data_IF_341342350199
#
_entry.id   IF_341342350199
#
_cell.length_a   1.000
_cell.length_b   1.000
_cell.length_c   1.000
_cell.angle_alpha   90.00
_cell.angle_beta   90.00
_cell.angle_gamma   90.00
#
_symmetry.space_group_name_H-M   'P 1'
#
loop_
_entity.id
_entity.type
_entity.pdbx_description
1 polymer ?
#
# COMPACT_ATOMS: atom_id res chain seq x y z
N UNK A 1 5.29 10.69 -38.86
CA UNK A 1 6.75 11.31 -38.92
C UNK A 1 7.06 9.49 -37.83
N UNK A 2 7.59 8.50 -37.91
CA UNK A 2 8.55 7.11 -37.60
C UNK A 2 9.45 7.99 -36.71
N UNK A 3 9.81 7.86 -35.99
CA UNK A 3 11.13 8.37 -35.41
C UNK A 3 11.91 7.17 -35.57
N UNK A 4 12.78 6.41 -36.60
CA UNK A 4 14.06 5.34 -36.30
C UNK A 4 15.00 5.95 -35.25
N UNK A 5 14.51 5.72 -34.21
CA UNK A 5 15.78 5.95 -33.50
C UNK A 5 16.56 4.61 -33.43
N UNK A 6 18.00 5.04 -33.79
CA UNK A 6 19.24 4.66 -34.40
C UNK A 6 19.61 3.50 -32.79
N UNK A 7 19.50 2.38 -33.24
CA UNK A 7 20.14 0.99 -32.37
C UNK A 7 21.42 1.19 -31.64
N UNK A 8 22.34 1.96 -32.42
CA UNK A 8 23.63 1.89 -31.93
C UNK A 8 23.84 3.01 -31.00
N UNK A 9 22.93 4.22 -31.11
CA UNK A 9 22.74 5.25 -30.28
C UNK A 9 22.12 5.06 -29.15
N UNK A 10 21.09 3.85 -28.82
CA UNK A 10 20.34 3.73 -27.96
C UNK A 10 21.69 2.86 -26.70
N UNK A 11 22.04 2.39 -27.75
CA UNK A 11 22.92 1.09 -26.93
C UNK A 11 24.33 2.16 -26.45
N UNK A 12 24.81 3.07 -26.85
CA UNK A 12 25.58 4.20 -26.60
C UNK A 12 25.05 4.89 -25.56
N UNK A 13 23.81 5.66 -25.58
CA UNK A 13 22.49 6.40 -24.36
C UNK A 13 23.08 5.20 -22.88
N UNK A 14 22.65 3.83 -23.21
CA UNK A 14 22.50 2.93 -22.01
C UNK A 14 23.73 2.53 -21.36
N UNK A 15 25.09 2.36 -22.29
CA UNK A 15 26.17 2.23 -21.67
C UNK A 15 26.86 3.76 -20.94
N UNK A 16 26.76 4.98 -21.51
CA UNK A 16 26.49 6.24 -21.08
C UNK A 16 26.36 6.22 -19.76
N UNK A 17 24.64 5.88 -20.05
CA UNK A 17 23.71 5.89 -18.07
C UNK A 17 24.47 5.19 -16.96
N UNK A 18 24.83 4.05 -17.65
CA UNK A 18 25.30 3.08 -16.43
C UNK A 18 26.27 3.04 -16.08
N UNK A 19 27.45 3.84 -17.04
CA UNK A 19 29.10 4.44 -16.84
C UNK A 19 28.64 5.64 -15.31
N UNK A 20 27.89 6.12 -15.94
CA UNK A 20 27.64 7.06 -14.92
C UNK A 20 27.06 6.90 -13.46
N UNK A 21 26.33 6.18 -13.26
CA UNK A 21 25.28 5.41 -12.08
C UNK A 21 26.71 4.33 -11.55
N UNK A 22 27.82 4.11 -12.27
CA UNK A 22 28.34 3.17 -11.69
C UNK A 22 29.74 3.76 -10.93
N UNK A 23 30.07 5.08 -11.69
CA UNK A 23 31.09 6.13 -11.10
C UNK A 23 30.60 6.49 -9.92
N UNK A 24 29.74 6.18 -8.76
CA UNK A 24 29.04 7.28 -8.11
C UNK A 24 29.93 5.89 -6.48
N UNK A 25 29.90 5.19 -6.52
CA UNK A 25 30.40 4.47 -5.56
C UNK A 25 31.70 4.12 -4.98
N UNK A 26 32.93 5.13 -5.06
CA UNK A 26 34.27 4.89 -5.10
C UNK A 26 34.10 6.30 -3.60
N UNK A 27 33.53 5.21 -2.36
CA UNK A 27 34.31 6.10 -1.35
C UNK A 27 34.34 5.25 -0.44
N UNK A 28 35.18 5.50 0.68
CA UNK A 28 35.93 4.95 1.82
C UNK A 28 35.14 4.11 2.45
N UNK A 29 33.79 4.06 2.24
CA UNK A 29 32.90 3.71 2.69
C UNK A 29 32.92 2.14 3.31
N UNK A 30 33.12 1.80 4.43
CA UNK A 30 33.35 0.17 4.60
C UNK A 30 31.58 -0.16 4.72
N UNK A 31 31.32 -0.88 3.96
CA UNK A 31 30.48 -1.84 4.31
C UNK A 31 29.85 -2.44 5.26
N UNK A 32 29.51 -2.35 5.82
CA UNK A 32 29.14 -2.59 7.46
C UNK A 32 28.16 -4.13 7.89
N UNK A 33 28.26 -4.82 6.72
CA UNK A 33 27.08 -6.28 6.44
C UNK A 33 27.89 -6.73 7.47
N UNK A 34 28.78 -6.92 8.31
CA UNK A 34 29.28 -7.75 9.80
C UNK A 34 28.13 -7.61 10.54
N UNK A 35 27.00 -6.48 10.57
CA UNK A 35 25.71 -5.76 11.87
C UNK A 35 25.03 -6.80 11.23
N UNK A 36 24.73 -7.79 9.84
CA UNK A 36 23.71 -8.88 9.71
C UNK A 36 24.08 -10.14 9.61
N UNK A 37 25.96 -10.43 9.86
CA UNK A 37 26.48 -11.81 9.40
C UNK A 37 26.16 -12.40 10.64
N UNK A 38 25.87 -13.90 10.48
CA UNK A 38 25.34 -14.64 11.55
C UNK A 38 26.52 -14.95 12.00
N UNK A 39 27.76 -14.87 11.97
CA UNK A 39 28.99 -15.45 12.06
C UNK A 39 29.70 -14.59 13.50
N UNK A 40 28.83 -13.91 14.06
CA UNK A 40 29.20 -12.98 15.60
C UNK A 40 27.76 -12.62 16.37
N UNK A 41 27.93 -12.19 17.40
CA UNK A 41 26.65 -12.03 18.32
C UNK A 41 25.60 -11.08 17.92
N UNK A 42 26.21 -9.97 17.84
CA UNK A 42 25.94 -9.11 17.19
C UNK A 42 24.59 -8.96 15.85
N UNK A 43 25.34 -9.47 15.20
CA UNK A 43 25.21 -9.91 13.76
C UNK A 43 23.65 -11.01 14.33
N UNK A 44 24.17 -12.00 15.03
CA UNK A 44 22.76 -12.40 15.02
C UNK A 44 21.55 -12.08 15.74
N UNK A 45 21.74 -11.34 17.06
CA UNK A 45 20.74 -10.11 17.40
C UNK A 45 20.26 -9.28 16.53
N UNK A 46 20.95 -9.05 15.86
CA UNK A 46 19.96 -7.81 14.65
C UNK A 46 19.32 -8.85 13.54
N UNK A 47 19.59 -9.76 13.21
CA UNK A 47 18.79 -10.67 12.64
C UNK A 47 17.65 -11.15 13.17
N UNK A 48 17.83 -11.54 14.32
CA UNK A 48 16.56 -11.93 15.16
C UNK A 48 15.56 -10.53 15.79
N UNK A 49 16.14 -9.19 15.87
CA UNK A 49 15.45 -8.25 15.45
C UNK A 49 14.20 -7.92 14.50
N UNK A 50 15.18 -8.06 13.21
CA UNK A 50 14.57 -7.80 11.87
C UNK A 50 13.76 -8.80 11.95
N UNK A 51 13.51 -10.20 12.52
CA UNK A 51 13.09 -11.00 12.04
C UNK A 51 11.25 -10.98 12.96
N UNK A 52 11.67 -10.25 13.89
CA UNK A 52 10.46 -9.77 14.74
C UNK A 52 9.75 -8.82 14.17
N UNK A 53 10.66 -7.59 13.65
CA UNK A 53 9.82 -6.88 13.09
C UNK A 53 9.14 -7.30 11.19
N UNK A 54 9.16 -8.19 11.14
CA UNK A 54 9.04 -8.99 9.67
C UNK A 54 7.79 -9.73 10.02
N UNK A 55 7.70 -10.48 11.05
CA UNK A 55 6.51 -11.16 12.00
C UNK A 55 5.72 -9.76 12.17
N UNK A 56 6.02 -9.21 12.69
CA UNK A 56 5.17 -7.91 13.08
C UNK A 56 4.22 -6.92 11.61
N UNK A 57 4.85 -6.83 10.68
CA UNK A 57 4.61 -6.41 9.92
C UNK A 57 3.45 -7.52 8.63
N UNK A 58 4.16 -8.69 8.64
CA UNK A 58 3.34 -9.31 8.10
C UNK A 58 1.89 -9.42 9.19
N UNK A 59 1.46 -9.35 10.09
CA UNK A 59 0.67 -9.92 10.90
C UNK A 59 -0.46 -8.54 10.65
N UNK A 60 0.32 -7.13 10.55
CA UNK A 60 -0.54 -5.97 10.69
C UNK A 60 -1.12 -6.47 9.15
N UNK A 61 -0.58 -6.84 8.28
CA UNK A 61 -0.89 -6.59 6.87
C UNK A 61 -2.44 -7.71 6.92
N UNK A 62 -1.82 -8.93 7.07
CA UNK A 62 -3.07 -9.62 7.10
C UNK A 62 -4.07 -9.52 7.69
N UNK A 63 -4.13 -8.58 8.89
CA UNK A 63 -5.13 -8.39 9.53
C UNK A 63 -5.98 -6.84 8.93
N UNK A 64 -5.25 -6.08 8.57
CA UNK A 64 -5.24 -4.55 8.03
C UNK A 64 -6.12 -5.11 6.46
N UNK A 65 -5.64 -6.23 5.89
CA UNK A 65 -6.31 -6.45 4.63
C UNK A 65 -7.64 -7.05 4.63
N UNK A 66 -7.82 -8.13 5.55
CA UNK A 66 -8.84 -8.64 5.98
C UNK A 66 -10.31 -7.64 6.45
N UNK A 67 -9.87 -6.29 7.50
CA UNK A 67 -10.71 -5.05 7.14
C UNK A 67 -10.79 -4.59 6.20
N UNK A 68 -10.06 -4.12 5.50
CA UNK A 68 -10.15 -3.89 4.44
C UNK A 68 -11.13 -4.32 3.29
N UNK A 69 -11.30 -5.78 3.05
CA UNK A 69 -11.60 -6.49 2.66
C UNK A 69 -13.46 -6.21 2.78
N UNK A 70 -13.44 -6.57 3.71
CA UNK A 70 -15.00 -6.43 4.16
C UNK A 70 -15.79 -4.66 4.44
N UNK A 71 -14.75 -3.64 4.41
CA UNK A 71 -14.88 -2.52 4.27
C UNK A 71 -15.08 -1.85 2.82
N UNK A 72 -14.11 -2.79 2.18
CA UNK A 72 -14.25 -2.18 0.55
C UNK A 72 -15.69 -3.14 -0.05
N UNK A 73 -15.99 -4.64 0.38
CA UNK A 73 -17.35 -4.78 -0.14
C UNK A 73 -18.53 -3.69 0.34
N UNK A 74 -18.33 -3.61 1.36
CA UNK A 74 -19.38 -2.70 2.39
C UNK A 74 -19.94 -1.13 1.14
N UNK A 75 -18.67 -1.32 1.43
CA UNK A 75 -18.67 0.46 -0.15
C UNK A 75 -18.98 -0.12 -1.34
N UNK A 76 -18.89 -0.93 -1.68
CA UNK A 76 -18.64 -1.41 -2.98
C UNK A 76 -20.52 -1.70 -3.33
N UNK A 77 -21.15 -2.34 -2.49
CA UNK A 77 -22.44 -2.65 -2.74
C UNK A 77 -23.19 -1.36 -2.44
N UNK A 78 -22.72 -0.83 -1.41
CA UNK A 78 -23.48 0.95 -1.17
C UNK A 78 -23.37 1.38 -2.62
N UNK A 79 -22.54 1.72 -3.59
CA UNK A 79 -21.92 2.38 -4.52
C UNK A 79 -22.94 1.80 -5.87
N UNK A 80 -23.28 0.31 -5.61
CA UNK A 80 -24.70 -0.50 -6.55
C UNK A 80 -25.50 0.19 -6.42
N UNK A 81 -25.75 0.92 -5.44
CA UNK A 81 -27.67 1.02 -5.13
C UNK A 81 -27.68 2.43 -6.26
N UNK A 82 -29.09 2.32 -6.41
CA UNK A 82 -29.68 3.59 -7.30
C UNK A 82 -30.13 4.78 -6.62
N UNK A 83 -30.19 4.43 -5.11
CA UNK A 83 -30.08 5.97 -4.47
C UNK A 83 -28.75 7.10 -4.59
N UNK A 84 -29.53 8.19 -5.12
CA UNK A 84 -28.04 8.50 -5.64
C UNK A 84 -27.35 9.67 -4.29
N UNK A 85 -28.24 9.47 -3.03
CA UNK A 85 -27.37 10.26 -2.00
C UNK A 85 -26.34 9.00 -1.43
N UNK A 86 -26.83 7.98 -1.40
CA UNK A 86 -25.97 6.89 -0.86
C UNK A 86 -24.48 7.02 -1.71
N UNK A 87 -24.67 6.84 -3.04
CA UNK A 87 -23.76 6.83 -4.30
C UNK A 87 -22.88 8.18 -3.61
N UNK A 88 -23.68 9.57 -3.65
CA UNK A 88 -22.60 10.41 -3.54
C UNK A 88 -21.80 10.47 -2.30
N UNK A 89 -22.53 10.10 -1.18
CA UNK A 89 -21.64 9.38 0.31
C UNK A 89 -20.34 9.14 -0.09
N UNK A 90 -20.56 7.75 -0.90
CA UNK A 90 -19.86 6.73 -1.44
C UNK A 90 -18.42 7.55 -2.32
N UNK A 91 -18.94 8.35 -3.20
CA UNK A 91 -18.00 8.38 -4.50
C UNK A 91 -17.02 9.32 -3.26
N UNK A 92 -17.65 10.57 -2.62
CA UNK A 92 -17.27 11.11 -1.39
C UNK A 92 -15.96 10.47 -0.86
N UNK A 93 -16.23 9.58 0.06
CA UNK A 93 -15.41 8.41 0.68
C UNK A 93 -14.30 8.38 -0.26
N UNK A 94 -14.64 8.11 -1.55
CA UNK A 94 -13.17 7.02 -1.95
C UNK A 94 -12.29 8.05 -2.25
N UNK A 95 -13.07 9.33 -2.89
CA UNK A 95 -12.42 10.42 -3.32
C UNK A 95 -11.18 11.16 -2.54
N UNK A 96 -11.87 11.17 -0.84
CA UNK A 96 -11.29 11.65 0.16
C UNK A 96 -10.16 10.82 0.82
N UNK A 97 -10.55 9.62 0.90
CA UNK A 97 -9.48 8.32 1.21
C UNK A 97 -8.11 8.37 0.64
N UNK A 98 -8.41 8.66 -0.51
CA UNK A 98 -7.46 8.32 -1.79
C UNK A 98 -6.42 9.34 -1.96
N UNK A 99 -7.34 10.50 -1.82
CA UNK A 99 -6.04 11.33 -1.45
C UNK A 99 -5.25 11.96 -0.71
N UNK A 100 -5.65 10.88 0.69
CA UNK A 100 -4.70 11.32 2.11
C UNK A 100 -3.37 10.50 1.58
N UNK A 101 -2.36 10.84 1.93
CA UNK A 101 -1.07 10.16 2.13
C UNK A 101 -1.63 8.89 3.56
N UNK A 102 -1.27 7.36 2.66
CA UNK A 102 -1.62 6.60 4.07
C UNK A 102 -0.37 7.11 5.29
N UNK A 103 0.48 7.17 5.40
CA UNK A 103 1.20 7.91 6.55
C UNK A 103 0.67 9.25 7.52
N UNK A 104 0.56 10.43 6.39
CA UNK A 104 -0.84 11.18 7.27
C UNK A 104 -2.02 10.39 7.93
N UNK A 105 -2.57 9.58 7.61
CA UNK A 105 -3.92 8.64 7.77
C UNK A 105 -3.42 7.78 9.21
N UNK A 106 -2.16 7.09 9.40
CA UNK A 106 -1.45 6.67 9.91
C UNK A 106 -1.53 7.36 11.70
N UNK A 107 -0.78 8.46 11.31
CA UNK A 107 -0.21 9.59 12.17
C UNK A 107 -1.85 10.21 12.87
N UNK A 108 -2.86 10.12 11.62
CA UNK A 108 -4.28 11.10 12.20
C UNK A 108 -4.93 10.20 13.51
N UNK A 109 -5.12 9.05 12.38
CA UNK A 109 -5.65 7.69 13.28
C UNK A 109 -4.65 7.20 14.89
N UNK A 110 -3.82 7.54 14.74
CA UNK A 110 -3.01 7.14 16.31
C UNK A 110 -2.81 8.64 17.33
N UNK A 111 -2.93 10.01 16.57
CA UNK A 111 -2.98 10.70 17.31
C UNK A 111 -4.10 11.66 17.60
N UNK A 112 -4.58 11.80 16.11
CA UNK A 112 -6.35 12.95 15.94
C UNK A 112 -7.18 12.14 16.51
N UNK A 113 -7.61 11.07 16.17
CA UNK A 113 -8.56 10.29 16.75
C UNK A 113 -8.91 9.92 18.45
N UNK A 114 -7.58 9.52 18.79
CA UNK A 114 -7.84 9.32 20.78
C UNK A 114 -7.87 10.66 21.11
N UNK A 115 -7.69 12.18 20.35
CA UNK A 115 -8.28 13.89 21.02
C UNK A 115 -9.39 13.57 21.07
N UNK A 116 -10.17 13.26 19.66
CA UNK A 116 -11.29 13.58 19.61
C UNK A 116 -12.06 12.60 20.36
N UNK A 117 -12.10 11.05 19.92
CA UNK A 117 -13.33 10.13 20.86
C UNK A 117 -12.73 10.05 22.29
N UNK A 118 -11.22 10.27 22.81
CA UNK A 118 -10.86 10.21 24.38
C UNK A 118 -10.40 8.51 24.12
N UNK A 119 -10.13 7.97 23.38
CA UNK A 119 -9.80 6.71 23.22
C UNK A 119 -8.09 6.57 23.05
N UNK A 120 -7.76 5.34 23.11
CA UNK A 120 -6.11 5.04 23.42
C UNK A 120 -6.12 4.54 22.29
N UNK A 121 -5.04 4.18 21.76
CA UNK A 121 -4.98 3.67 20.82
C UNK A 121 -3.63 2.67 20.42
N UNK A 122 -3.47 1.28 20.80
CA UNK A 122 -1.50 0.97 20.50
C UNK A 122 -1.29 1.20 18.87
N UNK A 123 -0.24 1.60 19.10
CA UNK A 123 0.22 1.60 17.60
C UNK A 123 0.11 0.67 16.15
N UNK A 124 -0.07 -0.56 17.07
CA UNK A 124 -0.60 -1.71 16.28
C UNK A 124 -2.00 -1.88 15.85
N UNK A 125 -2.95 -1.51 16.60
CA UNK A 125 -4.17 -1.06 16.79
C UNK A 125 -4.28 -0.03 15.66
N UNK A 126 -3.88 1.12 15.38
CA UNK A 126 -3.94 2.31 14.79
C UNK A 126 -3.52 2.00 13.50
N UNK A 127 -2.23 1.24 13.20
CA UNK A 127 -2.28 0.78 11.76
C UNK A 127 -2.59 0.10 10.92
N UNK A 128 -3.54 -0.83 11.90
CA UNK A 128 -4.52 -2.32 11.29
C UNK A 128 -5.48 -0.92 10.48
N UNK A 129 -6.27 -0.27 11.99
CA UNK A 129 -7.29 0.84 11.21
C UNK A 129 -7.06 1.89 10.16
N UNK A 130 -5.71 2.33 10.24
CA UNK A 130 -5.30 2.90 9.23
C UNK A 130 -5.15 2.46 7.96
N UNK A 131 -3.99 1.53 7.65
CA UNK A 131 -4.80 0.68 7.06
C UNK A 131 -5.86 0.05 6.00
N UNK A 132 -6.67 -0.71 7.11
CA UNK A 132 -7.92 -1.14 6.86
C UNK A 132 -8.81 0.04 6.25
N UNK A 133 -8.58 1.45 6.54
CA UNK A 133 -9.84 2.58 6.00
C UNK A 133 -8.67 3.00 4.25
N UNK A 134 -7.66 3.33 4.18
CA UNK A 134 -6.46 3.62 2.98
C UNK A 134 -6.58 2.43 2.09
N UNK A 135 -6.96 1.31 2.49
CA UNK A 135 -6.58 0.20 1.05
C UNK A 135 -8.51 -0.45 0.59
N UNK A 136 -9.70 0.38 1.64
CA UNK A 136 -11.16 -0.09 1.30
C UNK A 136 -11.88 0.63 0.17
N UNK A 137 -10.98 1.33 -0.13
CA UNK A 137 -11.46 2.36 -1.75
C UNK A 137 -10.94 1.44 -2.93
N UNK A 138 -9.74 0.93 -2.77
CA UNK A 138 -9.12 0.19 -3.53
C UNK A 138 -9.60 -0.98 -3.98
N UNK A 139 -9.99 -1.96 -2.92
CA UNK A 139 -10.93 -3.03 -2.66
C UNK A 139 -12.21 -2.71 -3.70
N UNK A 140 -13.39 -1.70 -3.05
CA UNK A 140 -14.10 -1.51 -3.56
C UNK A 140 -14.20 -1.57 -5.28
N UNK A 141 -12.95 -0.42 -5.25
CA UNK A 141 -13.57 -0.90 -6.66
C UNK A 141 -13.55 -1.98 -7.64
N UNK A 142 -12.34 -3.23 -7.37
CA UNK A 142 -12.01 -4.08 -7.04
C UNK A 142 -13.57 -4.87 -7.61
N UNK A 143 -14.19 -4.98 -6.53
CA UNK A 143 -15.33 -5.32 -6.38
C UNK A 143 -16.49 -4.67 -7.54
N UNK A 144 -16.22 -3.75 -7.57
CA UNK A 144 -17.26 -2.97 -8.29
C UNK A 144 -17.47 -2.96 -10.10
N UNK A 145 -15.49 -3.27 -10.28
CA UNK A 145 -15.61 -3.66 -11.39
C UNK A 145 -15.90 -5.09 -12.11
N UNK A 146 -15.84 -5.96 -10.84
CA UNK A 146 -16.14 -7.54 -10.76
C UNK A 146 -17.58 -7.88 -10.60
N UNK A 147 -18.55 -6.72 -10.44
CA UNK A 147 -19.87 -7.14 -10.43
C UNK A 147 -20.32 -6.65 -11.48
N UNK A 148 -20.01 -5.41 -12.59
CA UNK A 148 -20.14 -4.54 -13.62
C UNK A 148 -19.88 -5.73 -14.91
N UNK A 149 -18.57 -6.80 -14.29
CA UNK A 149 -18.56 -7.78 -15.61
C UNK A 149 -19.27 -8.73 -16.13
N UNK A 150 -20.27 -8.68 -14.97
CA UNK A 150 -21.31 -10.45 -14.72
C UNK A 150 -21.83 -9.60 -16.09
N UNK A 151 -22.09 -10.80 -17.59
CA UNK A 151 -22.98 -10.46 -18.54
C UNK A 151 -24.25 -10.66 -18.24
N UNK A 152 -25.07 -10.00 -18.43
CA UNK A 152 -26.78 -9.75 -18.46
C UNK A 152 -27.57 -11.00 -18.38
N UNK A 153 -27.03 -11.54 -19.22
CA UNK A 153 -27.57 -12.96 -19.54
C UNK A 153 -27.78 -13.98 -18.38
N UNK A 154 -26.67 -14.08 -17.28
CA UNK A 154 -25.82 -14.54 -16.10
C UNK A 154 -27.32 -13.74 -14.84
N UNK A 155 -27.49 -12.60 -15.07
CA UNK A 155 -28.29 -11.97 -13.96
C UNK A 155 -29.39 -12.21 -14.38
N UNK A 156 -29.76 -12.36 -14.87
CA UNK A 156 -31.29 -12.71 -15.84
C UNK A 156 -31.75 -14.31 -15.46
N UNK A 157 -30.45 -14.86 -14.94
CA UNK A 157 -31.04 -16.48 -15.07
C UNK A 157 -30.92 -16.82 -13.35
N UNK A 158 -30.22 -15.97 -11.98
CA UNK A 158 -30.40 -16.31 -10.94
C UNK A 158 -31.02 -14.74 -10.05
#
# INVERSE_FOLDING_TARGET
MKFKLNTKFLYLFCILFISIFLSGCSSNYKWGWYVISPSNKIGLSNIEFLLGGLKFTITVSIIAMFFAILLGLIISIAGTTKNKFLNVINVSYIEVIRAIPVLVMILWVYYGLPVLLNLNFSAFAAGIIALSICESPFISEIFRSGIQAVPAGQKEAG
#
